data_IF_032222573203
#
_entry.id   IF_032222573203
#
_cell.length_a   1.000
_cell.length_b   1.000
_cell.length_c   1.000
_cell.angle_alpha   90.00
_cell.angle_beta   90.00
_cell.angle_gamma   90.00
#
_symmetry.space_group_name_H-M   'P 1'
#
loop_
_entity.id
_entity.type
_entity.pdbx_description
1 polymer ?
#
# COMPACT_ATOMS: atom_id res chain seq x y z
N UNK A 1 10.01 -3.84 -2.81
CA UNK A 1 8.50 -3.19 -2.78
C UNK A 1 8.44 -2.89 -4.35
N UNK A 2 7.56 -2.99 -5.06
CA UNK A 2 7.32 -2.33 -6.05
C UNK A 2 6.48 -0.99 -6.30
N UNK A 3 7.99 0.13 -7.12
CA UNK A 3 7.60 1.78 -6.70
C UNK A 3 6.26 1.50 -7.22
N UNK A 4 5.31 2.39 -6.58
CA UNK A 4 4.23 3.04 -6.53
C UNK A 4 4.31 4.81 -7.14
N UNK A 5 3.22 4.85 -8.25
CA UNK A 5 3.20 6.03 -8.83
C UNK A 5 2.54 7.53 -7.71
N UNK A 6 3.53 7.43 -6.30
CA UNK A 6 2.55 8.73 -5.90
C UNK A 6 3.64 9.88 -5.31
N UNK A 7 3.36 10.89 -5.19
CA UNK A 7 4.19 12.40 -4.66
C UNK A 7 4.98 12.95 -5.06
N UNK A 8 5.13 13.94 -5.63
CA UNK A 8 5.42 15.11 -6.73
C UNK A 8 6.98 14.82 -6.45
N UNK A 9 7.80 14.06 -7.21
CA UNK A 9 9.41 13.74 -6.63
C UNK A 9 10.09 14.91 -7.65
N UNK A 10 9.98 15.68 -8.78
CA UNK A 10 10.51 16.25 -9.95
C UNK A 10 10.85 15.21 -10.99
N UNK A 11 10.57 13.69 -10.66
CA UNK A 11 11.26 12.55 -11.72
C UNK A 11 10.16 11.43 -11.60
N UNK A 12 10.12 10.97 -12.57
CA UNK A 12 8.74 10.15 -13.41
C UNK A 12 8.94 8.96 -12.96
N UNK A 13 8.14 8.85 -11.32
CA UNK A 13 8.00 7.17 -10.92
C UNK A 13 7.96 6.21 -11.90
N UNK A 14 6.82 6.46 -12.73
CA UNK A 14 7.25 5.35 -14.15
C UNK A 14 8.47 4.94 -14.21
N UNK A 15 9.63 5.37 -14.55
CA UNK A 15 10.56 5.44 -15.00
C UNK A 15 11.51 4.49 -14.27
N UNK A 16 11.02 4.37 -12.84
CA UNK A 16 11.77 3.64 -11.67
C UNK A 16 10.98 2.37 -11.41
N UNK A 17 9.90 1.94 -12.38
CA UNK A 17 9.58 0.81 -11.77
C UNK A 17 10.00 -0.37 -12.82
N UNK A 18 9.97 -1.38 -11.75
CA UNK A 18 10.35 -2.75 -12.39
C UNK A 18 9.19 -4.03 -11.74
N UNK A 19 8.70 -4.65 -12.51
CA UNK A 19 7.99 -5.39 -11.85
C UNK A 19 8.39 -6.35 -11.03
N UNK A 20 8.08 -6.93 -9.89
CA UNK A 20 9.06 -8.04 -8.60
C UNK A 20 9.02 -9.38 -9.47
N UNK A 21 7.92 -9.68 -10.73
CA UNK A 21 8.71 -10.91 -11.36
C UNK A 21 9.57 -10.78 -12.37
N UNK A 22 10.50 -9.95 -12.60
CA UNK A 22 11.79 -9.82 -13.07
C UNK A 22 12.29 -9.66 -12.29
N UNK A 23 12.73 -8.25 -10.96
CA UNK A 23 13.13 -8.47 -9.94
C UNK A 23 13.44 -10.36 -9.63
N UNK A 24 12.77 -10.84 -9.45
CA UNK A 24 12.82 -12.26 -8.84
C UNK A 24 13.46 -13.14 -10.27
N UNK A 25 13.17 -13.34 -11.14
CA UNK A 25 13.97 -13.86 -12.72
C UNK A 25 15.16 -13.41 -12.03
N UNK A 26 15.43 -11.86 -12.03
CA UNK A 26 17.36 -11.84 -12.12
C UNK A 26 18.24 -12.46 -11.01
N UNK A 27 17.08 -12.27 -9.93
CA UNK A 27 17.51 -13.23 -9.01
C UNK A 27 17.72 -14.39 -9.10
N UNK A 28 17.03 -15.31 -9.63
CA UNK A 28 16.82 -16.85 -9.98
C UNK A 28 17.93 -16.82 -10.70
N UNK A 29 18.22 -16.03 -11.69
CA UNK A 29 19.40 -15.91 -12.58
C UNK A 29 21.02 -16.76 -11.80
N UNK A 30 21.08 -16.32 -10.49
CA UNK A 30 22.28 -16.71 -9.53
C UNK A 30 22.12 -17.61 -8.13
N UNK A 31 21.01 -17.57 -7.85
CA UNK A 31 20.09 -18.17 -6.86
C UNK A 31 18.88 -19.07 -6.88
N UNK A 32 19.24 -19.87 -5.89
CA UNK A 32 17.83 -20.62 -6.28
C UNK A 32 16.92 -20.60 -5.02
N UNK A 33 15.53 -19.94 -5.74
CA UNK A 33 14.34 -19.01 -4.29
C UNK A 33 13.45 -20.53 -4.59
N UNK A 34 12.51 -20.67 -3.79
CA UNK A 34 11.99 -21.52 -3.33
C UNK A 34 10.75 -20.83 -2.13
N UNK A 35 9.57 -21.41 -2.36
CA UNK A 35 8.56 -20.42 -2.05
C UNK A 35 8.82 -20.50 -0.45
N UNK A 36 8.87 -19.99 0.52
CA UNK A 36 8.98 -19.84 2.18
C UNK A 36 7.16 -19.96 2.94
N UNK A 37 6.77 -20.81 3.60
CA UNK A 37 5.77 -20.52 4.49
C UNK A 37 5.53 -19.63 4.97
N UNK A 38 6.75 -18.34 5.29
CA UNK A 38 6.30 -17.74 6.44
C UNK A 38 5.04 -16.39 6.00
N UNK A 39 4.54 -16.53 7.03
CA UNK A 39 3.79 -15.14 6.93
C UNK A 39 3.69 -14.01 8.00
N UNK A 40 3.63 -13.09 7.30
CA UNK A 40 3.71 -11.51 8.61
C UNK A 40 2.43 -11.07 8.62
N UNK A 41 1.84 -10.03 9.48
CA UNK A 41 0.62 -9.26 9.53
C UNK A 41 0.69 -8.05 7.83
N UNK A 42 2.10 -8.32 7.42
CA UNK A 42 2.28 -7.31 6.10
C UNK A 42 1.69 -8.44 4.90
N UNK A 43 1.72 -7.45 3.19
CA UNK A 43 1.54 -7.98 2.54
C UNK A 43 2.99 -8.96 1.56
N UNK A 44 3.76 -8.71 2.06
CA UNK A 44 5.13 -9.80 2.01
C UNK A 44 4.77 -10.84 1.35
N UNK A 45 4.92 -11.52 0.48
CA UNK A 45 5.53 -12.56 0.37
C UNK A 45 6.56 -13.76 0.26
N UNK A 46 7.25 -14.40 0.79
CA UNK A 46 8.71 -14.66 1.25
C UNK A 46 8.78 -15.80 0.56
N UNK A 47 10.29 -15.55 -0.23
CA UNK A 47 11.29 -16.70 -0.80
C UNK A 47 12.51 -17.06 0.02
N UNK A 48 12.52 -18.06 -0.19
CA UNK A 48 13.68 -18.49 0.40
C UNK A 48 14.90 -18.45 -0.53
N UNK A 49 16.36 -17.85 -0.06
CA UNK A 49 17.48 -18.53 -0.67
C UNK A 49 17.91 -19.80 -0.61
N UNK A 50 18.08 -20.65 -0.80
CA UNK A 50 18.96 -21.78 -0.54
C UNK A 50 20.66 -21.48 -0.39
N UNK A 51 21.27 -20.74 -1.14
CA UNK A 51 22.52 -20.61 -1.24
C UNK A 51 23.18 -20.10 0.46
N UNK A 52 22.08 -19.00 0.53
CA UNK A 52 22.47 -18.11 1.69
C UNK A 52 21.27 -18.04 2.69
N UNK A 53 20.63 -18.90 3.02
CA UNK A 53 19.80 -19.48 3.67
C UNK A 53 18.75 -18.10 4.40
N UNK A 54 18.97 -17.38 3.40
CA UNK A 54 18.33 -15.99 3.67
C UNK A 54 16.77 -15.94 3.27
N UNK A 55 15.87 -15.08 3.51
CA UNK A 55 14.73 -14.72 3.35
C UNK A 55 14.43 -13.47 2.65
N UNK A 56 13.85 -13.61 1.25
CA UNK A 56 13.39 -12.63 0.51
C UNK A 56 12.16 -12.25 0.65
N UNK A 57 11.39 -10.87 1.13
CA UNK A 57 9.94 -10.52 0.88
C UNK A 57 9.73 -9.75 -0.19
N UNK A 58 8.68 -10.08 -0.75
CA UNK A 58 8.23 -9.86 -2.04
C UNK A 58 7.11 -8.59 -2.06
N UNK A 59 6.76 -6.84 -1.70
CA UNK A 59 5.32 -6.84 -1.82
C UNK A 59 5.61 -6.04 -3.21
N UNK A 60 4.19 -6.52 -3.93
CA UNK A 60 3.55 -6.46 -5.49
C UNK A 60 2.37 -5.92 -5.63
N UNK A 61 2.36 -4.64 -5.19
CA UNK A 61 1.08 -4.16 -5.22
C UNK A 61 0.30 -3.70 -6.75
N UNK A 62 1.27 -3.64 -7.70
CA UNK A 62 1.04 -4.08 -9.51
C UNK A 62 0.91 -4.99 -9.88
N UNK A 63 1.81 -5.58 -9.68
CA UNK A 63 1.75 -7.10 -10.43
C UNK A 63 0.99 -8.11 -10.11
N UNK A 64 0.58 -8.51 -8.38
CA UNK A 64 -0.50 -9.00 -7.73
C UNK A 64 -0.40 -8.89 -7.25
N UNK A 65 -1.70 -7.63 -6.98
CA UNK A 65 -2.61 -6.87 -6.36
C UNK A 65 -3.21 -7.54 -4.98
N UNK A 66 -2.93 -7.31 -3.64
CA UNK A 66 -3.47 -7.97 -2.89
C UNK A 66 -4.81 -7.02 -2.12
N UNK A 67 -5.05 -6.07 -3.05
CA UNK A 67 -6.08 -5.28 -2.26
C UNK A 67 -7.49 -5.80 -1.77
N UNK A 68 -8.15 -6.89 -2.08
CA UNK A 68 -9.22 -7.82 -1.37
C UNK A 68 -8.69 -8.17 0.25
N UNK A 69 -7.59 -8.18 0.15
CA UNK A 69 -7.19 -8.74 1.67
C UNK A 69 -6.58 -7.49 2.04
N UNK A 70 -6.40 -6.31 1.90
CA UNK A 70 -6.01 -5.46 2.36
C UNK A 70 -6.80 -4.79 3.53
N UNK A 71 -6.01 -5.06 4.86
CA UNK A 71 -6.86 -4.44 6.49
C UNK A 71 -6.17 -3.29 6.58
N UNK A 72 -5.67 -2.53 5.77
CA UNK A 72 -4.82 -1.36 6.42
C UNK A 72 -6.12 0.23 6.17
N UNK A 73 -6.28 1.20 6.59
CA UNK A 73 -6.03 2.11 6.75
C UNK A 73 -5.40 3.43 7.14
N UNK A 74 -5.13 4.43 6.98
CA UNK A 74 -4.46 5.40 7.49
C UNK A 74 -5.06 6.83 7.83
N UNK A 75 -4.36 7.06 8.72
CA UNK A 75 -5.41 8.18 9.56
C UNK A 75 -3.74 9.26 9.51
N UNK A 76 -4.21 10.73 9.31
CA UNK A 76 -3.26 11.72 9.23
C UNK A 76 -2.79 12.82 10.61
N UNK A 77 -1.72 13.28 10.46
CA UNK A 77 -2.05 14.02 11.88
C UNK A 77 -3.30 15.12 12.04
N UNK A 78 -3.70 15.63 10.93
CA UNK A 78 -5.13 16.06 11.01
C UNK A 78 -5.98 15.70 11.10
N UNK A 79 -6.53 14.38 11.57
CA UNK A 79 -7.38 13.62 11.84
C UNK A 79 -8.37 12.79 10.21
N UNK A 80 -7.76 12.95 9.65
CA UNK A 80 -8.27 12.48 8.28
C UNK A 80 -8.08 10.72 8.08
N UNK A 81 -9.26 10.04 8.03
CA UNK A 81 -8.49 8.74 7.51
C UNK A 81 -9.07 8.27 6.23
N UNK A 82 -7.94 7.68 5.80
CA UNK A 82 -7.89 7.35 4.15
C UNK A 82 -7.94 5.85 3.89
N UNK A 83 -9.17 5.05 3.56
CA UNK A 83 -9.03 4.00 3.59
C UNK A 83 -8.23 2.73 2.65
N UNK A 84 -7.58 3.80 1.48
CA UNK A 84 -6.50 3.18 0.78
C UNK A 84 -5.13 4.23 0.03
N UNK A 85 -4.28 3.59 -0.03
CA UNK A 85 -3.25 4.49 -0.42
C UNK A 85 -3.10 4.96 -1.69
N UNK A 86 -4.20 4.34 -2.45
CA UNK A 86 -3.83 4.45 -3.74
C UNK A 86 -4.80 5.81 -4.43
N UNK A 87 -6.04 6.24 -3.42
CA UNK A 87 -7.40 6.76 -3.35
C UNK A 87 -7.43 7.92 -3.14
N UNK A 88 -7.91 8.75 -3.20
CA UNK A 88 -8.66 10.25 -2.48
C UNK A 88 -9.54 10.24 -1.72
N UNK A 89 -10.65 9.01 -1.83
CA UNK A 89 -11.34 9.54 -0.70
C UNK A 89 -10.90 9.29 0.72
N UNK A 90 -11.65 9.83 1.76
CA UNK A 90 -11.03 9.95 2.99
C UNK A 90 -12.29 10.16 4.22
N UNK A 91 -12.20 9.84 5.24
CA UNK A 91 -13.08 10.48 6.29
C UNK A 91 -12.33 11.49 7.03
N UNK A 92 -13.47 12.12 7.85
CA UNK A 92 -12.88 12.84 9.13
C UNK A 92 -13.57 13.00 10.36
N UNK A 93 -12.59 12.47 10.86
CA UNK A 93 -12.47 11.52 12.34
C UNK A 93 -12.61 12.83 13.40
N UNK A 94 -11.75 13.78 12.55
CA UNK A 94 -11.48 14.99 14.37
C UNK A 94 -12.97 15.77 14.38
N UNK A 95 -13.79 16.01 13.29
CA UNK A 95 -15.22 16.63 13.69
C UNK A 95 -15.83 15.70 14.48
N UNK A 96 -16.38 14.21 14.27
CA UNK A 96 -16.90 13.62 15.37
C UNK A 96 -16.29 13.44 16.66
N UNK A 97 -15.06 13.68 16.66
CA UNK A 97 -14.22 13.06 17.64
C UNK A 97 -14.71 14.47 18.67
N UNK A 98 -14.72 15.15 18.64
CA UNK A 98 -14.51 16.94 18.90
C UNK A 98 -16.36 17.35 19.60
N UNK A 99 -17.37 16.65 18.69
CA UNK A 99 -18.87 16.91 18.88
C UNK A 99 -18.89 16.56 19.83
N UNK A 100 -19.04 15.75 20.44
CA UNK A 100 -19.46 14.42 21.47
C UNK A 100 -18.47 13.86 22.64
N UNK A 101 -18.98 14.16 23.87
CA UNK A 101 -18.04 13.28 25.13
C UNK A 101 -18.11 11.86 24.29
N UNK A 102 -18.93 11.22 24.15
CA UNK A 102 -19.11 10.04 23.78
C UNK A 102 -18.58 9.68 22.61
N UNK A 103 -18.15 8.33 22.14
CA UNK A 103 -16.95 8.00 20.99
C UNK A 103 -18.26 7.52 20.00
N UNK A 104 -19.39 7.17 20.17
CA UNK A 104 -20.55 6.95 19.33
C UNK A 104 -20.56 6.97 17.66
N UNK A 105 -20.24 8.46 17.45
CA UNK A 105 -20.55 9.21 16.73
C UNK A 105 -18.86 8.77 15.90
N UNK A 106 -18.11 8.91 16.71
CA UNK A 106 -16.78 8.57 15.80
C UNK A 106 -16.64 7.03 15.54
N UNK A 107 -17.06 6.25 16.02
CA UNK A 107 -17.32 4.89 15.68
C UNK A 107 -18.26 4.51 14.42
N UNK A 108 -19.29 4.95 14.62
CA UNK A 108 -20.04 5.15 13.25
C UNK A 108 -19.09 5.50 11.94
N UNK A 109 -19.16 6.59 12.25
CA UNK A 109 -18.23 7.63 10.99
C UNK A 109 -16.35 6.29 10.29
N UNK A 110 -16.47 6.19 11.60
CA UNK A 110 -15.22 4.47 10.93
C UNK A 110 -15.50 3.62 10.49
N UNK A 111 -17.10 3.07 11.19
CA UNK A 111 -17.72 2.03 10.32
C UNK A 111 -18.00 2.32 8.50
N UNK A 112 -18.62 3.67 8.93
CA UNK A 112 -18.85 4.06 7.64
C UNK A 112 -18.02 4.32 6.67
N UNK A 113 -17.18 5.00 6.72
CA UNK A 113 -15.70 4.91 6.11
C UNK A 113 -15.21 3.57 5.69
N UNK A 114 -15.31 2.80 6.33
CA UNK A 114 -14.67 1.22 6.13
C UNK A 114 -15.36 0.21 5.17
N UNK A 115 -16.71 0.56 5.56
CA UNK A 115 -17.75 0.24 4.55
C UNK A 115 -17.43 0.30 2.90
N UNK A 116 -17.09 1.77 2.74
CA UNK A 116 -16.30 2.38 1.68
C UNK A 116 -15.13 1.82 0.88
N UNK A 117 -14.15 1.31 1.84
CA UNK A 117 -13.23 0.72 1.89
C UNK A 117 -13.24 0.07 -0.03
N UNK A 118 -12.32 0.62 -1.21
CA UNK A 118 -12.29 -0.15 -2.37
C UNK A 118 -11.55 -1.44 -2.13
N UNK A 119 -11.78 -2.45 -3.35
CA UNK A 119 -11.29 -3.67 -3.83
C UNK A 119 -10.57 -3.60 -4.43
N UNK A 120 -9.93 -2.27 -5.00
CA UNK A 120 -8.81 -2.12 -5.96
C UNK A 120 -8.29 -0.44 -5.28
N UNK A 121 -6.99 -0.32 -6.38
CA UNK A 121 -6.45 0.93 -6.25
C UNK A 121 -6.15 1.43 -7.40
N UNK A 122 -6.11 2.81 -7.77
CA UNK A 122 -6.32 3.46 -8.98
C UNK A 122 -4.73 3.82 -9.50
N UNK A 123 -3.79 3.07 -8.59
CA UNK A 123 -2.55 3.34 -9.73
C UNK A 123 -2.23 2.69 -10.98
N UNK A 124 -1.66 3.38 -11.79
CA UNK A 124 -1.50 3.19 -12.91
C UNK A 124 -0.13 3.35 -13.57
N UNK A 125 1.00 2.94 -13.88
CA UNK A 125 2.19 2.85 -14.46
C UNK A 125 1.46 3.34 -15.81
N UNK A 126 2.42 4.62 -15.85
CA UNK A 126 1.79 5.41 -17.46
C UNK A 126 2.54 6.70 -17.00
N UNK A 127 3.43 6.40 -18.09
CA UNK A 127 4.41 8.28 -18.04
C UNK A 127 3.09 9.13 -18.72
N UNK A 128 2.27 8.89 -19.05
CA UNK A 128 1.42 10.19 -18.87
C UNK A 128 0.17 10.70 -18.74
N UNK A 129 0.11 9.78 -17.61
CA UNK A 129 -1.01 10.02 -16.98
C UNK A 129 -0.98 10.21 -15.34
N UNK A 130 -1.74 10.76 -14.58
CA UNK A 130 -1.92 11.29 -13.27
C UNK A 130 -1.51 10.50 -12.53
N UNK A 131 -0.26 10.70 -11.87
CA UNK A 131 -0.23 9.65 -10.61
C UNK A 131 -1.13 10.23 -8.90
N UNK A 132 -1.11 9.69 -7.99
CA UNK A 132 -1.47 10.11 -6.95
C UNK A 132 -0.35 11.32 -6.65
N UNK A 133 -1.19 12.53 -6.42
CA UNK A 133 -0.32 13.69 -6.08
C UNK A 133 0.38 13.34 -4.49
N UNK A 134 -0.62 12.85 -3.62
CA UNK A 134 -0.12 12.69 -2.21
C UNK A 134 1.30 12.04 -2.06
N UNK A 135 2.32 12.68 -1.05
CA UNK A 135 3.27 12.18 -0.74
C UNK A 135 3.01 10.96 0.05
N UNK A 136 3.89 9.86 0.55
CA UNK A 136 3.37 8.93 1.57
C UNK A 136 3.82 9.45 3.17
N UNK A 137 4.38 10.39 3.39
CA UNK A 137 4.37 10.91 4.47
C UNK A 137 3.43 11.99 4.77
N UNK A 138 2.40 12.20 4.25
CA UNK A 138 1.51 13.17 4.58
C UNK A 138 0.22 11.93 5.28
N UNK A 139 0.03 10.78 4.82
CA UNK A 139 -0.93 9.73 5.53
C UNK A 139 -0.23 9.32 6.35
N UNK A 140 0.90 9.54 7.33
CA UNK A 140 1.49 8.64 8.15
C UNK A 140 2.16 7.48 7.75
N UNK A 141 3.36 7.52 6.52
CA UNK A 141 4.23 6.63 5.77
C UNK A 141 5.47 7.07 6.91
#
# INVERSE_FOLDING_TARGET
IEVMPMGEIGEKRADQYMPLTDVKYLIQTKYSLSKDPLKTSGPATYMHCQETDQKIGFITPHTHNFCELCNRVRVTCSGEMYMCLGQQDKADLKTPLRKSENNQILKDTIYEAISRKPKGHDFLIDREKDFVPRHMNVTGG
#
